data_IF_450948988304
#
_entry.id   IF_450948988304
#
_cell.length_a   1.000
_cell.length_b   1.000
_cell.length_c   1.000
_cell.angle_alpha   90.00
_cell.angle_beta   90.00
_cell.angle_gamma   90.00
#
_symmetry.space_group_name_H-M   'P 1'
#
loop_
_entity.id
_entity.type
_entity.pdbx_description
1 polymer ?
#
# COMPACT_ATOMS: atom_id res chain seq x y z
N UNK A 1 -2.25 85.97 -19.07
CA UNK A 1 -1.72 85.40 -18.15
C UNK A 1 -0.90 84.54 -18.50
N UNK A 2 0.42 84.16 -17.59
CA UNK A 2 2.09 83.96 -17.98
C UNK A 2 1.86 82.17 -18.91
N UNK A 3 2.49 82.16 -20.21
CA UNK A 3 3.04 81.16 -20.31
C UNK A 3 4.11 80.15 -19.41
N UNK A 4 4.12 79.38 -19.35
CA UNK A 4 5.32 78.45 -19.09
C UNK A 4 5.21 76.59 -19.33
N UNK A 5 6.45 76.66 -20.13
CA UNK A 5 7.36 75.75 -20.82
C UNK A 5 7.69 74.99 -20.32
N UNK A 6 7.79 73.15 -20.28
CA UNK A 6 9.13 72.82 -20.24
C UNK A 6 8.71 72.01 -18.99
N UNK A 7 9.41 71.10 -18.51
CA UNK A 7 10.11 69.69 -18.77
C UNK A 7 9.74 68.26 -18.79
N UNK A 8 9.75 67.32 -20.07
CA UNK A 8 10.49 65.81 -19.80
C UNK A 8 11.28 65.43 -18.75
N UNK A 9 11.16 64.79 -17.70
CA UNK A 9 12.07 63.58 -17.36
C UNK A 9 11.66 62.33 -16.39
N UNK A 10 12.27 61.49 -18.23
CA UNK A 10 11.07 60.43 -17.85
C UNK A 10 12.57 59.51 -18.96
N UNK A 11 13.08 58.13 -18.28
CA UNK A 11 14.26 57.84 -18.63
C UNK A 11 15.56 57.11 -17.89
N UNK A 12 15.72 58.40 -17.25
CA UNK A 12 16.88 57.97 -16.03
C UNK A 12 16.42 57.36 -14.45
N UNK A 13 15.55 57.82 -13.91
CA UNK A 13 14.93 56.92 -12.89
C UNK A 13 14.31 55.83 -13.19
N UNK A 14 13.81 54.59 -13.80
CA UNK A 14 13.52 53.84 -14.18
C UNK A 14 14.59 53.36 -14.51
N UNK A 15 15.97 53.52 -15.08
CA UNK A 15 16.59 52.72 -15.63
C UNK A 15 17.69 52.07 -14.22
N UNK A 16 17.77 52.80 -13.38
CA UNK A 16 18.43 52.81 -11.87
C UNK A 16 17.78 51.72 -11.11
N UNK A 17 16.36 52.02 -10.95
CA UNK A 17 15.74 51.31 -9.99
C UNK A 17 15.65 49.79 -10.69
N UNK A 18 16.12 49.32 -12.37
CA UNK A 18 16.07 48.17 -12.91
C UNK A 18 17.71 47.93 -12.80
N UNK A 19 18.57 48.54 -12.63
CA UNK A 19 19.47 47.64 -12.43
C UNK A 19 20.27 48.02 -11.01
N UNK A 20 19.45 48.36 -9.90
CA UNK A 20 19.71 48.27 -8.63
C UNK A 20 19.13 46.64 -8.49
N UNK A 21 17.57 46.63 -8.60
CA UNK A 21 17.25 45.36 -8.58
C UNK A 21 17.83 44.21 -9.15
N UNK A 22 18.71 44.36 -10.43
CA UNK A 22 19.44 43.09 -10.99
C UNK A 22 20.50 42.55 -10.37
N UNK A 23 21.18 43.89 -9.80
CA UNK A 23 22.05 43.42 -9.13
C UNK A 23 21.83 43.10 -7.57
N UNK A 24 20.44 43.74 -6.90
CA UNK A 24 20.25 43.10 -5.50
C UNK A 24 19.56 41.22 -6.07
N UNK A 25 19.19 41.33 -7.09
CA UNK A 25 18.92 39.79 -7.26
C UNK A 25 20.07 39.25 -7.90
N UNK A 26 20.95 39.10 -8.42
CA UNK A 26 22.22 38.66 -8.84
C UNK A 26 23.21 38.39 -7.42
N UNK A 27 23.60 39.23 -6.42
CA UNK A 27 24.26 39.40 -5.42
C UNK A 27 23.41 38.28 -4.30
N UNK A 28 22.24 38.43 -3.93
CA UNK A 28 20.85 37.86 -3.33
C UNK A 28 21.75 36.07 -3.89
N UNK A 29 21.58 35.58 -5.20
CA UNK A 29 21.70 34.98 -5.47
C UNK A 29 23.17 34.18 -5.51
N UNK A 30 24.07 35.20 -5.83
CA UNK A 30 25.62 34.99 -5.49
C UNK A 30 25.84 34.23 -3.88
N UNK A 31 24.96 34.70 -3.02
CA UNK A 31 25.57 34.75 -1.51
C UNK A 31 24.61 33.95 -1.08
N UNK A 32 23.33 33.41 -1.94
CA UNK A 32 22.93 32.19 -1.46
C UNK A 32 23.66 31.08 -2.12
N UNK A 33 24.16 31.26 -2.60
CA UNK A 33 25.02 30.13 -3.50
C UNK A 33 26.06 29.79 -2.74
N UNK A 34 26.81 30.97 -2.20
CA UNK A 34 28.12 30.69 -1.56
C UNK A 34 28.16 30.08 0.22
N UNK A 35 26.50 30.62 0.63
CA UNK A 35 26.09 30.14 1.94
C UNK A 35 25.68 28.75 1.97
N UNK A 36 25.09 28.52 1.18
CA UNK A 36 24.18 27.08 0.55
C UNK A 36 25.97 26.27 0.58
N UNK A 37 27.03 26.58 -0.25
CA UNK A 37 27.95 25.67 -0.74
C UNK A 37 28.63 25.56 0.84
N UNK A 38 28.63 26.73 1.68
CA UNK A 38 29.76 26.59 2.77
C UNK A 38 29.00 25.76 4.25
N UNK A 39 27.55 25.31 3.87
CA UNK A 39 27.10 24.53 4.96
C UNK A 39 27.06 22.86 4.33
N UNK A 40 26.98 22.86 3.36
CA UNK A 40 26.94 21.85 3.06
C UNK A 40 28.27 20.54 2.38
N UNK A 41 29.45 20.47 3.06
CA UNK A 41 30.32 19.67 3.39
C UNK A 41 29.60 17.98 3.60
N UNK A 42 28.64 17.92 3.16
CA UNK A 42 28.00 16.44 2.76
C UNK A 42 27.10 16.94 2.14
N UNK A 43 26.73 16.15 0.46
CA UNK A 43 25.71 15.99 -0.56
C UNK A 43 24.83 15.22 0.30
N UNK A 44 23.52 16.09 0.51
CA UNK A 44 22.42 14.76 0.71
C UNK A 44 22.76 13.98 -0.20
N UNK A 45 23.35 12.82 0.57
CA UNK A 45 23.39 11.06 -0.37
C UNK A 45 21.70 10.68 -0.44
N UNK A 46 21.10 11.21 -1.51
CA UNK A 46 20.09 10.26 -1.68
C UNK A 46 20.57 9.25 -1.65
N UNK A 47 19.80 8.60 -0.77
CA UNK A 47 20.57 6.90 -1.07
C UNK A 47 19.85 6.39 -1.87
N UNK A 48 20.08 5.73 -2.59
CA UNK A 48 19.87 4.83 -4.15
C UNK A 48 18.49 4.12 -2.99
N UNK A 49 17.56 3.98 -3.56
CA UNK A 49 17.08 2.64 -2.56
C UNK A 49 17.85 1.15 -2.99
N UNK A 50 17.97 0.54 -2.04
CA UNK A 50 18.54 -0.54 -1.95
C UNK A 50 17.40 -1.22 -2.80
N UNK A 51 18.28 -2.19 -4.27
CA UNK A 51 17.89 -2.72 -5.22
C UNK A 51 16.74 -3.86 -4.88
N UNK A 52 16.15 -4.13 -3.41
CA UNK A 52 15.71 -5.18 -3.15
C UNK A 52 14.33 -4.47 -2.17
N UNK A 53 14.61 -2.84 -1.50
CA UNK A 53 13.75 -2.52 -0.71
C UNK A 53 12.48 -1.97 -1.93
N UNK A 54 11.12 -2.17 -0.72
CA UNK A 54 10.02 -2.36 -1.23
C UNK A 54 9.37 -0.89 -0.01
N UNK A 55 8.47 -0.32 -0.72
CA UNK A 55 7.80 0.66 -0.10
C UNK A 55 6.22 0.31 0.25
N UNK A 56 6.12 -0.21 1.60
CA UNK A 56 4.52 -0.45 2.30
C UNK A 56 3.47 0.19 2.07
N UNK A 57 2.31 -0.17 1.66
CA UNK A 57 1.61 0.51 1.34
C UNK A 57 0.30 0.17 2.17
N UNK A 58 -0.40 0.52 3.51
CA UNK A 58 -1.64 0.09 3.87
C UNK A 58 -2.62 1.46 4.28
N UNK A 59 -3.87 0.32 4.44
CA UNK A 59 -5.28 1.64 4.32
C UNK A 59 -5.49 1.08 6.13
N UNK A 60 -6.24 1.71 6.72
CA UNK A 60 -7.55 1.54 8.02
C UNK A 60 -8.26 2.13 7.69
N UNK A 61 -9.68 1.52 7.69
CA UNK A 61 -10.96 2.11 7.77
C UNK A 61 -11.35 1.07 9.13
N UNK A 62 -12.10 1.84 10.23
CA UNK A 62 -12.65 1.44 11.24
C UNK A 62 -14.16 0.95 10.91
N UNK A 63 -14.17 -0.13 11.00
CA UNK A 63 -15.42 -0.99 10.52
C UNK A 63 -16.43 -1.50 11.97
N UNK A 64 -15.88 -1.10 13.25
CA UNK A 64 -16.48 -1.57 14.42
C UNK A 64 -16.54 -3.20 14.71
N UNK A 65 -17.27 -3.43 15.31
CA UNK A 65 -17.41 -4.83 15.63
C UNK A 65 -18.07 -5.50 14.20
N UNK A 66 -17.29 -6.77 13.78
CA UNK A 66 -17.64 -7.45 12.42
C UNK A 66 -17.58 -8.72 12.60
N UNK A 67 -18.27 -9.82 12.29
CA UNK A 67 -18.09 -11.12 12.30
C UNK A 67 -17.24 -11.85 11.26
N UNK A 68 -15.98 -12.18 11.08
CA UNK A 68 -15.77 -12.97 10.10
C UNK A 68 -14.91 -14.52 10.58
N UNK A 69 -14.98 -15.37 9.50
CA UNK A 69 -14.88 -16.36 9.64
C UNK A 69 -15.97 -17.56 10.41
N UNK A 70 -16.03 -18.38 10.67
CA UNK A 70 -17.31 -19.31 11.32
C UNK A 70 -17.75 -19.07 12.62
N UNK A 71 -19.38 -19.09 12.91
CA UNK A 71 -20.27 -18.68 13.66
C UNK A 71 -19.35 -18.51 15.39
N UNK A 72 -19.52 -17.19 15.10
CA UNK A 72 -19.11 -16.76 16.77
C UNK A 72 -17.72 -15.87 16.93
N UNK A 73 -16.77 -15.81 15.69
CA UNK A 73 -15.75 -15.19 15.58
C UNK A 73 -15.67 -13.74 15.07
N UNK A 74 -15.57 -12.81 16.10
CA UNK A 74 -15.95 -10.90 16.04
C UNK A 74 -14.41 -10.60 15.80
N UNK A 75 -14.39 -9.19 15.20
CA UNK A 75 -13.32 -8.83 15.16
C UNK A 75 -13.77 -7.14 15.33
N UNK A 76 -12.66 -6.44 15.93
CA UNK A 76 -13.22 -5.30 16.60
C UNK A 76 -11.78 -4.20 16.43
N UNK A 77 -12.19 -3.12 16.35
CA UNK A 77 -11.06 -2.21 15.97
C UNK A 77 -10.12 -1.97 17.58
N UNK A 78 -10.28 -2.50 18.49
CA UNK A 78 -9.44 -2.55 19.67
C UNK A 78 -8.41 -3.49 19.32
N UNK A 79 -8.57 -4.87 19.00
CA UNK A 79 -8.28 -5.72 18.21
C UNK A 79 -7.00 -5.67 17.37
N UNK A 80 -7.50 -5.04 16.02
CA UNK A 80 -7.04 -4.47 14.84
C UNK A 80 -5.89 -3.22 15.73
N UNK A 81 -5.96 -2.41 16.63
CA UNK A 81 -5.19 -1.25 17.42
C UNK A 81 -3.90 -2.16 18.05
N UNK A 82 -4.61 -3.23 18.63
CA UNK A 82 -3.12 -4.04 19.28
C UNK A 82 -2.08 -4.89 17.63
N UNK A 83 -2.86 -5.49 16.56
CA UNK A 83 -1.83 -5.81 15.94
C UNK A 83 -1.26 -4.68 14.83
N UNK A 84 -1.41 -3.34 15.04
CA UNK A 84 -1.18 -2.16 14.34
C UNK A 84 0.45 -1.89 15.13
N UNK A 85 0.71 -2.47 16.07
CA UNK A 85 1.89 -2.09 16.91
C UNK A 85 3.10 -2.86 16.32
N UNK A 86 2.35 -3.98 15.17
CA UNK A 86 3.95 -4.61 14.38
C UNK A 86 4.36 -3.73 13.67
N UNK A 87 3.59 -2.53 12.90
CA UNK A 87 4.02 -1.78 11.66
C UNK A 87 4.94 -0.57 13.01
N UNK A 88 5.29 -0.73 13.95
CA UNK A 88 6.10 0.37 14.41
C UNK A 88 7.15 0.04 14.77
N UNK A 89 7.86 -1.32 14.53
CA UNK A 89 8.57 -2.66 14.53
C UNK A 89 9.23 -2.99 12.55
N UNK A 90 8.45 -1.91 11.80
CA UNK A 90 8.91 -2.34 10.42
C UNK A 90 9.40 -1.28 9.49
N UNK A 91 11.15 -1.50 9.26
CA UNK A 91 11.53 -0.30 9.13
C UNK A 91 11.16 -0.06 6.90
N UNK A 92 10.60 -0.68 6.94
CA UNK A 92 10.62 -0.30 5.33
C UNK A 92 9.79 1.20 5.41
N UNK A 93 10.36 1.80 4.49
CA UNK A 93 9.18 3.15 3.80
C UNK A 93 7.55 2.23 4.14
N UNK A 94 6.73 3.30 4.76
CA UNK A 94 5.59 3.55 4.83
C UNK A 94 4.60 4.23 4.17
N UNK A 95 4.15 3.93 3.86
CA UNK A 95 2.50 4.99 3.29
C UNK A 95 1.29 4.21 4.08
N UNK A 96 0.54 4.88 4.51
CA UNK A 96 -0.54 4.86 5.62
C UNK A 96 -1.66 5.53 5.37
N UNK A 97 -2.73 4.84 4.83
CA UNK A 97 -4.01 5.95 4.54
C UNK A 97 -4.73 5.50 6.02
N UNK A 98 -5.19 6.52 6.63
CA UNK A 98 -5.82 6.94 7.59
C UNK A 98 -7.16 7.26 7.99
N UNK A 99 -8.63 6.89 7.99
CA UNK A 99 -9.70 7.63 7.93
C UNK A 99 -10.20 8.22 9.56
N UNK A 100 -9.31 7.98 10.11
CA UNK A 100 -9.89 8.75 11.88
C UNK A 100 -8.45 9.21 12.15
N UNK A 101 -8.71 10.70 12.78
CA UNK A 101 -7.70 10.97 14.17
C UNK A 101 -6.74 9.88 15.46
N UNK A 102 -7.59 9.05 15.44
CA UNK A 102 -7.16 7.97 16.97
C UNK A 102 -6.27 6.84 15.97
N UNK A 103 -6.75 6.80 15.30
CA UNK A 103 -5.38 5.71 14.12
C UNK A 103 -4.16 6.64 13.97
N UNK A 104 -4.54 7.71 13.21
CA UNK A 104 -3.34 8.69 12.78
C UNK A 104 -2.40 8.94 13.43
N UNK A 105 -2.75 9.32 15.10
CA UNK A 105 -2.17 9.74 15.83
C UNK A 105 -1.13 8.60 16.68
N UNK A 106 -1.78 7.03 16.33
CA UNK A 106 -1.22 6.35 16.98
C UNK A 106 -0.27 5.54 16.23
N UNK A 107 -0.74 5.72 14.85
CA UNK A 107 0.47 5.56 14.04
C UNK A 107 1.53 6.10 13.36
N UNK A 108 1.33 7.53 14.12
CA UNK A 108 2.29 8.31 14.57
C UNK A 108 3.10 7.94 15.48
N UNK A 109 2.82 7.92 16.85
CA UNK A 109 3.17 7.33 18.05
C UNK A 109 4.33 5.80 17.81
N UNK A 110 3.74 4.99 17.18
CA UNK A 110 4.50 3.86 17.25
C UNK A 110 5.53 4.05 16.29
N UNK A 111 5.31 4.58 15.22
CA UNK A 111 6.55 5.00 14.11
C UNK A 111 7.39 6.11 14.81
N UNK A 112 7.09 6.83 15.79
CA UNK A 112 8.13 7.64 16.27
C UNK A 112 9.85 7.28 16.67
N UNK A 113 9.89 6.43 16.60
CA UNK A 113 11.24 5.63 16.94
C UNK A 113 11.98 6.02 15.38
N UNK A 114 11.53 5.57 14.34
CA UNK A 114 12.17 5.57 13.15
C UNK A 114 12.40 6.63 12.44
N UNK A 115 13.29 6.98 11.27
CA UNK A 115 13.96 8.16 11.06
C UNK A 115 12.41 8.91 9.86
N UNK A 116 12.03 9.80 10.10
CA UNK A 116 10.92 10.64 9.31
C UNK A 116 10.89 10.28 8.13
N UNK A 117 11.86 10.31 6.89
CA UNK A 117 11.73 9.66 6.04
C UNK A 117 10.79 8.53 6.11
N UNK A 118 10.77 7.48 6.60
CA UNK A 118 10.28 5.96 6.57
C UNK A 118 8.94 5.92 7.18
N UNK A 119 8.22 7.70 6.82
CA UNK A 119 6.35 7.46 7.48
C UNK A 119 5.62 8.35 6.91
N UNK A 120 5.14 8.19 5.79
CA UNK A 120 4.10 8.97 5.09
C UNK A 120 2.65 8.53 5.49
N UNK A 121 2.09 9.82 6.23
CA UNK A 121 0.87 9.34 7.32
C UNK A 121 -0.42 10.00 6.27
N UNK A 122 -1.33 9.93 5.59
CA UNK A 122 -2.01 9.96 4.99
C UNK A 122 -3.65 10.26 5.28
N UNK A 123 -4.11 11.42 5.47
CA UNK A 123 -5.51 11.30 6.19
C UNK A 123 -6.64 11.06 5.05
N UNK A 124 -7.25 10.23 4.95
CA UNK A 124 -8.16 10.16 3.61
C UNK A 124 -9.78 9.78 4.87
N UNK A 125 -10.87 10.55 3.41
CA UNK A 125 -12.25 10.39 3.52
C UNK A 125 -12.45 8.92 2.99
N UNK A 126 -13.06 8.10 3.08
CA UNK A 126 -13.38 6.59 2.46
C UNK A 126 -14.22 7.20 1.44
N UNK A 127 -14.84 8.05 1.01
CA UNK A 127 -15.83 8.77 -0.30
C UNK A 127 -14.84 9.14 -1.15
N UNK A 128 -13.51 9.43 -1.12
CA UNK A 128 -12.61 9.85 -1.66
C UNK A 128 -12.16 8.53 -2.23
N UNK A 129 -12.21 7.85 -1.87
CA UNK A 129 -11.55 6.32 -2.81
C UNK A 129 -12.94 6.10 -3.61
N UNK A 130 -12.00 5.23 -4.58
CA UNK A 130 -13.13 4.65 -5.94
C UNK A 130 -13.86 3.88 -5.59
N UNK A 131 -13.59 2.55 -5.21
CA UNK A 131 -14.09 1.54 -4.55
C UNK A 131 -15.58 1.99 -3.67
N UNK A 132 -15.39 2.96 -2.65
CA UNK A 132 -16.73 3.15 -1.96
C UNK A 132 -17.57 4.21 -2.83
N UNK A 133 -17.08 4.59 -3.85
CA UNK A 133 -18.34 5.16 -4.51
C UNK A 133 -19.51 4.05 -5.38
N UNK A 134 -19.00 2.69 -4.83
CA UNK A 134 -19.81 1.51 -5.43
C UNK A 134 -21.02 1.26 -3.90
N UNK A 135 -21.10 1.71 -2.94
CA UNK A 135 -21.62 1.51 -1.67
C UNK A 135 -22.83 0.94 -2.45
N UNK A 136 -23.78 2.03 -2.29
CA UNK A 136 -25.23 1.58 -2.47
C UNK A 136 -25.04 0.60 -3.26
N UNK A 137 -24.63 0.36 -4.65
CA UNK A 137 -24.68 -0.55 -5.39
C UNK A 137 -24.33 -1.92 -4.70
N UNK A 138 -23.04 -2.02 -4.35
CA UNK A 138 -22.68 -3.53 -3.23
C UNK A 138 -23.80 -3.77 -2.09
N UNK A 139 -24.31 -2.45 -1.71
CA UNK A 139 -25.31 -2.91 -0.67
C UNK A 139 -26.53 -3.38 -1.19
N UNK A 140 -26.82 -2.78 -2.56
CA UNK A 140 -28.50 -3.72 -3.20
C UNK A 140 -28.02 -5.12 -3.58
N UNK A 141 -26.82 -5.19 -3.92
CA UNK A 141 -26.40 -6.90 -4.21
C UNK A 141 -26.59 -8.13 -3.26
N UNK A 142 -25.87 -7.00 -2.18
CA UNK A 142 -25.91 -8.15 -0.68
C UNK A 142 -27.07 -8.17 -0.29
N UNK A 143 -28.32 -7.21 -0.16
CA UNK A 143 -29.80 -7.28 0.30
C UNK A 143 -30.55 -8.36 -0.36
N UNK A 144 -30.02 -8.89 -1.47
CA UNK A 144 -31.21 -9.72 -2.66
C UNK A 144 -31.13 -10.83 -1.29
N UNK A 145 -32.49 -11.86 -1.45
CA UNK A 145 -32.39 -13.20 -0.46
C UNK A 145 -31.22 -14.17 -0.86
N UNK A 146 -31.34 -14.25 -2.33
CA UNK A 146 -30.49 -15.32 -3.22
C UNK A 146 -29.33 -15.20 -3.07
N UNK A 147 -28.72 -13.88 -3.11
CA UNK A 147 -27.18 -13.88 -2.76
C UNK A 147 -26.52 -14.58 -1.29
N UNK A 148 -25.49 -15.06 -2.28
CA UNK A 148 -24.27 -16.01 -0.78
C UNK A 148 -24.46 -14.97 -0.19
N UNK A 149 -24.43 -15.83 1.51
CA UNK A 149 -24.17 -14.98 2.49
C UNK A 149 -22.97 -15.72 3.09
N UNK A 150 -21.34 -15.12 3.06
CA UNK A 150 -20.52 -15.19 3.67
C UNK A 150 -19.81 -14.22 4.54
N UNK A 151 -19.98 -13.98 6.10
CA UNK A 151 -19.71 -13.26 6.77
C UNK A 151 -17.96 -13.12 6.40
N UNK A 152 -17.33 -11.40 6.53
CA UNK A 152 -18.16 -10.49 6.22
C UNK A 152 -18.03 -10.10 4.84
N UNK A 153 -17.75 -11.14 3.68
CA UNK A 153 -17.02 -10.94 2.34
C UNK A 153 -18.58 -10.81 1.47
N UNK A 154 -19.53 -11.01 1.62
CA UNK A 154 -20.75 -10.50 0.80
C UNK A 154 -22.39 -10.75 1.77
N UNK A 155 -21.93 -10.07 3.10
CA UNK A 155 -23.04 -9.41 4.16
C UNK A 155 -22.43 -7.90 4.54
N UNK A 156 -21.06 -7.33 4.44
CA UNK A 156 -21.00 -5.93 4.84
C UNK A 156 -20.52 -5.30 3.60
N UNK A 157 -21.08 -4.53 3.07
CA UNK A 157 -20.25 -3.87 1.89
C UNK A 157 -19.20 -3.20 2.13
N UNK A 158 -18.80 -2.40 3.61
CA UNK A 158 -17.77 -1.61 3.91
C UNK A 158 -16.62 -2.59 4.24
N UNK A 159 -17.19 -3.46 4.43
CA UNK A 159 -15.49 -4.57 4.78
C UNK A 159 -15.18 -4.97 3.27
N UNK A 160 -16.20 -5.13 2.64
CA UNK A 160 -16.00 -5.74 1.11
C UNK A 160 -15.39 -4.55 0.33
N UNK A 161 -15.89 -3.10 0.40
CA UNK A 161 -15.44 -2.44 0.16
C UNK A 161 -14.27 -1.58 0.16
N UNK A 162 -13.49 -1.79 1.95
CA UNK A 162 -12.56 -1.96 2.19
C UNK A 162 -11.57 -2.46 1.48
N UNK A 163 -12.10 -4.02 1.24
CA UNK A 163 -10.58 -4.86 0.63
C UNK A 163 -10.18 -4.58 -0.87
N UNK A 164 -11.66 -3.73 -2.03
CA UNK A 164 -11.24 -3.35 -3.07
C UNK A 164 -10.27 -1.96 -2.91
N UNK A 165 -10.37 -0.98 -2.12
CA UNK A 165 -10.52 0.00 -1.67
C UNK A 165 -8.63 -0.31 -1.91
N UNK A 166 -8.26 -1.16 -1.23
CA UNK A 166 -6.47 -1.44 -1.57
C UNK A 166 -5.58 -0.85 -3.03
N UNK A 167 -6.39 -1.02 -3.99
CA UNK A 167 -6.04 -0.83 -4.78
C UNK A 167 -6.40 0.90 -5.48
N UNK A 168 -6.97 1.10 -4.70
CA UNK A 168 -7.00 3.06 -5.12
C UNK A 168 -5.87 3.49 -4.38
N UNK A 169 -5.70 3.14 -2.83
CA UNK A 169 -4.34 3.53 -1.56
C UNK A 169 -3.12 3.20 -2.48
N UNK A 170 -3.16 1.95 -3.56
CA UNK A 170 -1.41 1.84 -3.82
C UNK A 170 -1.35 2.34 -4.97
N UNK A 171 -2.82 2.95 -5.84
CA UNK A 171 -2.54 3.52 -6.96
C UNK A 171 -1.99 5.21 -6.45
N UNK A 172 -2.49 5.81 -5.49
CA UNK A 172 -2.82 7.11 -5.08
C UNK A 172 -1.25 7.42 -4.58
N UNK A 173 -0.56 6.33 -3.51
CA UNK A 173 0.87 6.32 -3.30
C UNK A 173 1.46 6.33 -4.18
N UNK A 174 1.44 5.53 -5.08
CA UNK A 174 2.47 6.29 -6.23
C UNK A 174 2.13 7.30 -7.14
N UNK A 175 0.93 7.86 -7.34
CA UNK A 175 0.73 8.69 -8.00
C UNK A 175 0.95 10.00 -7.14
N UNK A 176 0.95 10.19 -5.87
CA UNK A 176 1.23 11.25 -4.80
C UNK A 176 2.79 11.03 -5.22
N UNK A 177 3.93 10.07 -6.21
CA UNK A 177 5.31 10.06 -5.72
C UNK A 177 6.00 9.63 -4.18
N UNK A 178 4.90 9.16 -3.76
CA UNK A 178 5.46 8.97 -2.11
C UNK A 178 5.91 7.27 -2.55
N UNK A 179 5.94 6.56 -3.85
CA UNK A 179 7.01 5.07 -4.36
C UNK A 179 8.18 5.36 -4.87
N UNK A 180 9.24 5.32 -3.53
CA UNK A 180 10.26 6.13 -4.41
C UNK A 180 11.41 4.73 -4.96
N UNK A 181 11.15 3.31 -4.56
CA UNK A 181 11.29 2.14 -4.66
C UNK A 181 11.12 1.19 -5.98
N UNK A 182 12.04 0.54 -6.40
CA UNK A 182 11.40 -0.16 -7.49
C UNK A 182 10.61 -1.12 -7.22
N UNK A 183 10.14 -1.61 -5.95
CA UNK A 183 9.30 -2.76 -5.59
C UNK A 183 8.21 -2.12 -4.47
N UNK A 184 6.89 -2.19 -4.46
CA UNK A 184 5.86 -1.66 -3.60
C UNK A 184 5.01 -3.14 -3.52
N UNK A 185 4.62 -3.20 -2.06
CA UNK A 185 3.36 -3.85 -1.52
C UNK A 185 2.82 -3.52 -0.85
N UNK A 186 0.93 -4.34 -0.83
CA UNK A 186 -0.05 -4.09 0.05
C UNK A 186 0.53 -4.69 1.69
N UNK A 187 0.36 -4.44 2.12
CA UNK A 187 0.19 -4.69 3.79
C UNK A 187 -1.43 -4.47 4.50
N UNK A 188 -1.66 -6.11 4.74
CA UNK A 188 -2.42 -5.81 5.85
C UNK A 188 -2.57 -5.32 7.57
N UNK A 189 -3.51 -4.53 8.06
CA UNK A 189 -3.50 -4.07 9.49
C UNK A 189 -3.64 -5.70 10.14
N UNK A 190 -2.85 -6.45 11.04
CA UNK A 190 -2.85 -7.65 11.39
C UNK A 190 -1.91 -8.44 10.85
N UNK A 191 -1.08 -8.71 9.84
CA UNK A 191 0.24 -9.26 9.62
C UNK A 191 1.34 -9.43 10.24
N UNK A 192 2.40 -10.22 10.70
CA UNK A 192 2.81 -10.08 12.06
C UNK A 192 2.47 -10.28 13.44
N UNK A 193 1.22 -10.17 13.40
CA UNK A 193 0.59 -10.27 14.70
C UNK A 193 1.01 -11.18 15.99
N UNK A 194 1.39 -12.51 15.09
CA UNK A 194 2.20 -13.48 15.97
C UNK A 194 3.77 -12.98 16.89
N UNK A 195 4.11 -11.61 16.04
CA UNK A 195 5.22 -11.60 16.74
C UNK A 195 5.29 -11.15 17.97
N UNK A 196 3.82 -10.58 18.12
CA UNK A 196 3.69 -9.40 19.58
C UNK A 196 3.74 -10.66 20.92
N UNK A 197 3.80 -11.91 20.62
CA UNK A 197 4.03 -12.98 21.76
C UNK A 197 5.53 -12.37 22.04
N UNK A 198 5.67 -12.25 23.37
CA UNK A 198 7.11 -11.91 24.23
C UNK A 198 8.11 -12.97 23.52
N UNK A 199 8.17 -14.19 23.59
CA UNK A 199 8.84 -15.32 22.72
C UNK A 199 9.30 -14.79 21.55
N UNK A 200 8.65 -14.41 20.69
CA UNK A 200 9.12 -14.51 19.30
C UNK A 200 9.84 -13.56 19.14
N UNK A 201 10.01 -12.26 19.70
CA UNK A 201 10.65 -10.97 19.38
C UNK A 201 11.07 -10.07 20.52
N UNK A 202 12.59 -9.59 20.73
CA UNK A 202 12.84 -8.76 21.85
C UNK A 202 12.09 -7.18 21.18
N UNK A 203 11.76 -6.49 22.28
CA UNK A 203 11.47 -5.15 21.99
C UNK A 203 12.33 -4.42 21.83
N UNK A 204 11.49 -3.43 20.96
CA UNK A 204 12.64 -2.69 20.09
C UNK A 204 13.34 -3.00 18.94
N UNK A 205 13.35 -4.33 18.78
CA UNK A 205 13.98 -5.27 17.53
C UNK A 205 13.22 -4.61 16.57
N UNK A 206 13.67 -4.70 15.16
CA UNK A 206 12.89 -3.99 13.98
C UNK A 206 13.54 -4.77 12.61
N UNK A 207 12.17 -5.21 11.68
CA UNK A 207 12.30 -5.97 10.80
C UNK A 207 12.12 -5.45 9.33
N UNK A 208 12.79 -5.58 8.14
CA UNK A 208 12.66 -5.57 7.13
C UNK A 208 12.05 -6.12 6.35
N UNK A 209 10.65 -5.99 5.17
CA UNK A 209 10.54 -6.66 4.24
C UNK A 209 11.18 -6.70 3.27
N UNK A 210 11.61 -7.80 2.05
CA UNK A 210 12.57 -7.30 0.82
C UNK A 210 11.99 -8.52 -0.02
N UNK A 211 12.22 -8.07 -1.77
CA UNK A 211 11.77 -9.17 -2.43
C UNK A 211 12.37 -10.58 -2.24
N UNK A 212 11.44 -11.80 -2.62
CA UNK A 212 12.03 -12.56 -2.43
C UNK A 212 12.86 -13.25 -3.40
N UNK A 213 13.77 -13.81 -3.49
CA UNK A 213 15.04 -14.67 -4.10
C UNK A 213 14.49 -14.80 -5.39
N UNK A 214 13.04 -15.65 -5.53
CA UNK A 214 13.10 -16.23 -7.04
C UNK A 214 11.95 -15.53 -7.48
N UNK A 215 11.63 -14.31 -6.90
CA UNK A 215 10.92 -13.05 -7.89
C UNK A 215 10.59 -13.07 -8.85
N UNK A 216 9.75 -13.29 -10.01
CA UNK A 216 9.76 -12.51 -11.43
C UNK A 216 8.77 -11.12 -11.34
N UNK A 217 9.91 -10.38 -11.75
CA UNK A 217 9.61 -9.12 -11.88
C UNK A 217 8.28 -8.50 -12.70
N UNK A 218 8.51 -9.41 -13.40
CA UNK A 218 6.91 -9.29 -14.24
C UNK A 218 5.65 -9.96 -14.34
N UNK A 219 5.63 -10.05 -12.38
CA UNK A 219 4.42 -10.68 -12.22
C UNK A 219 4.17 -10.11 -11.00
N UNK A 220 3.01 -10.27 -10.56
CA UNK A 220 2.33 -10.10 -8.87
C UNK A 220 2.56 -11.21 -8.06
N UNK A 221 2.98 -11.28 -7.12
CA UNK A 221 3.23 -11.90 -6.01
C UNK A 221 2.27 -12.14 -5.25
N UNK A 222 1.63 -13.25 -4.58
CA UNK A 222 0.57 -13.28 -3.82
C UNK A 222 0.91 -14.67 -2.83
N UNK A 223 0.00 -14.73 -1.57
CA UNK A 223 0.28 -16.05 -0.82
C UNK A 223 -0.77 -16.95 -1.29
N UNK A 224 -0.36 -18.72 -2.09
CA UNK A 224 -1.44 -19.09 -2.16
C UNK A 224 -2.30 -19.67 -1.36
N UNK A 225 -3.36 -20.24 -1.27
CA UNK A 225 -4.45 -20.29 -0.36
C UNK A 225 -5.09 -21.58 -0.50
N UNK A 226 -6.05 -21.44 -2.20
CA UNK A 226 -6.53 -23.06 -2.63
C UNK A 226 -5.03 -23.40 -4.20
N UNK A 227 -5.38 -24.63 -4.28
CA UNK A 227 -4.09 -24.66 -5.24
C UNK A 227 -5.15 -24.82 -6.76
N UNK A 228 -3.94 -24.55 -7.87
CA UNK A 228 -4.53 -23.36 -9.06
C UNK A 228 -5.52 -24.61 -9.16
N UNK A 229 -4.80 -25.90 -9.52
CA UNK A 229 -6.13 -27.13 -10.22
C UNK A 229 -7.05 -27.42 -9.84
N UNK A 230 -7.43 -26.93 -8.86
CA UNK A 230 -9.05 -26.88 -8.28
C UNK A 230 -9.77 -25.38 -8.75
N UNK A 231 -8.53 -24.34 -9.12
CA UNK A 231 -9.43 -23.05 -9.27
C UNK A 231 -9.48 -22.52 -10.91
N UNK A 232 -9.06 -23.63 -11.92
CA UNK A 232 -8.40 -23.31 -12.98
C UNK A 232 -10.15 -23.80 -14.23
N UNK A 233 -10.77 -23.64 -13.62
CA UNK A 233 -12.31 -24.30 -13.89
C UNK A 233 -13.47 -23.15 -13.58
N UNK A 234 -13.04 -23.12 -12.33
CA UNK A 234 -14.08 -21.84 -11.71
C UNK A 234 -14.92 -21.01 -12.28
N UNK A 235 -16.10 -20.23 -12.58
CA UNK A 235 -16.03 -19.12 -12.89
C UNK A 235 -16.19 -18.18 -12.03
N UNK A 236 -16.58 -16.86 -12.57
CA UNK A 236 -16.74 -15.77 -11.11
C UNK A 236 -17.39 -15.66 -10.49
N UNK A 237 -18.56 -16.68 -10.84
CA UNK A 237 -20.04 -16.92 -9.67
C UNK A 237 -19.15 -17.94 -8.90
N UNK A 238 -18.69 -19.12 -9.18
CA UNK A 238 -17.87 -20.01 -8.22
C UNK A 238 -17.33 -19.25 -7.21
N UNK A 239 -16.58 -18.28 -6.93
CA UNK A 239 -15.92 -17.64 -6.30
C UNK A 239 -16.37 -16.97 -5.40
N UNK A 240 -17.80 -16.61 -5.73
CA UNK A 240 -18.36 -15.66 -4.74
C UNK A 240 -19.05 -16.13 -4.24
N UNK A 241 -19.97 -17.23 -4.71
CA UNK A 241 -21.57 -18.39 -4.25
C UNK A 241 -20.62 -19.08 -3.04
N UNK A 242 -19.02 -20.00 -3.54
CA UNK A 242 -19.30 -20.47 -2.47
C UNK A 242 -17.68 -20.06 -1.66
N UNK A 243 -17.99 -18.57 -1.88
CA UNK A 243 -16.27 -17.99 -0.98
C UNK A 243 -15.26 -18.70 -1.72
N UNK A 244 -14.83 -19.03 -2.47
CA UNK A 244 -13.29 -19.79 -3.03
C UNK A 244 -12.41 -18.55 -2.87
N UNK A 245 -11.25 -18.97 -2.40
CA UNK A 245 -9.68 -18.27 -2.48
C UNK A 245 -8.63 -18.74 -2.94
N UNK A 246 -8.27 -18.43 -4.20
CA UNK A 246 -7.29 -18.93 -4.76
C UNK A 246 -5.65 -18.50 -4.00
N UNK A 247 -5.69 -17.26 -3.99
CA UNK A 247 -4.84 -15.94 -3.53
C UNK A 247 -5.35 -15.44 -2.07
N UNK A 248 -4.61 -15.02 -1.20
CA UNK A 248 -4.84 -14.31 -0.18
C UNK A 248 -4.34 -12.72 -0.78
N UNK A 249 -5.84 -12.14 -0.45
CA UNK A 249 -5.24 -10.50 -0.72
C UNK A 249 -4.25 -9.78 0.46
N UNK A 250 -3.93 -10.40 1.13
CA UNK A 250 -3.39 -9.87 2.85
C UNK A 250 -2.34 -9.23 2.57
N UNK A 251 -1.31 -9.78 1.72
CA UNK A 251 0.07 -9.19 1.15
C UNK A 251 0.29 -8.98 -0.38
N UNK A 252 0.21 -8.26 -0.87
CA UNK A 252 0.49 -8.31 -2.47
C UNK A 252 1.92 -7.57 -2.62
N UNK A 253 2.72 -8.27 -3.30
CA UNK A 253 4.18 -7.12 -4.24
C UNK A 253 4.69 -7.79 -5.55
N UNK A 254 4.75 -6.58 -5.97
CA UNK A 254 5.37 -6.06 -7.20
C UNK A 254 5.81 -5.09 -7.58
N UNK A 255 6.86 -5.32 -9.24
CA UNK A 255 7.25 -3.89 -9.84
C UNK A 255 6.41 -2.82 -9.74
N UNK A 256 6.49 -1.54 -9.79
CA UNK A 256 5.68 -0.74 -9.87
C UNK A 256 5.26 -0.47 -11.33
N UNK A 257 5.28 -0.66 -12.31
CA UNK A 257 4.54 -0.75 -13.76
C UNK A 257 3.72 -1.80 -14.10
N UNK A 258 4.41 -3.26 -12.92
CA UNK A 258 3.36 -4.42 -12.89
C UNK A 258 2.22 -3.88 -12.27
N UNK A 259 2.32 -3.64 -11.09
CA UNK A 259 1.27 -3.53 -10.31
C UNK A 259 0.14 -2.15 -10.34
N UNK A 260 0.74 -0.93 -11.46
CA UNK A 260 -0.34 -0.28 -12.33
C UNK A 260 -0.96 -0.83 -13.35
N UNK A 261 -0.36 -2.01 -14.21
CA UNK A 261 -0.82 -2.75 -15.11
C UNK A 261 -2.08 -4.26 -14.30
N UNK A 262 -1.84 -4.54 -13.58
CA UNK A 262 -2.73 -5.17 -12.29
C UNK A 262 -3.80 -4.17 -11.95
N UNK A 263 -3.39 -3.58 -10.79
CA UNK A 263 -4.32 -2.04 -10.31
C UNK A 263 -5.74 -2.03 -12.00
N UNK A 264 -4.71 -1.47 -12.94
CA UNK A 264 -6.21 -1.18 -13.83
C UNK A 264 -7.08 -2.35 -14.10
N UNK A 265 -6.36 -3.89 -14.62
CA UNK A 265 -6.91 -4.63 -14.82
C UNK A 265 -8.17 -5.35 -13.65
N UNK A 266 -8.36 -4.97 -12.42
CA UNK A 266 -8.48 -5.20 -11.31
C UNK A 266 -10.16 -4.56 -11.31
N UNK A 267 -9.61 -3.26 -11.59
CA UNK A 267 -10.63 -2.35 -11.29
C UNK A 267 -12.03 -2.13 -12.57
N UNK A 268 -11.50 -2.79 -13.95
CA UNK A 268 -12.16 -3.18 -15.09
C UNK A 268 -12.64 -4.60 -14.85
N UNK A 269 -12.08 -5.52 -14.28
CA UNK A 269 -12.57 -6.89 -13.90
C UNK A 269 -13.78 -6.57 -12.46
N UNK A 270 -13.31 -5.46 -11.68
CA UNK A 270 -14.34 -5.19 -10.48
C UNK A 270 -15.83 -4.66 -10.85
N UNK A 271 -15.76 -3.71 -12.56
CA UNK A 271 -16.69 -2.91 -12.44
C UNK A 271 -17.88 -4.04 -13.71
N UNK A 272 -16.75 -5.19 -14.34
CA UNK A 272 -17.28 -6.16 -15.15
C UNK A 272 -18.19 -6.97 -13.83
N UNK A 273 -17.73 -7.48 -12.98
CA UNK A 273 -18.61 -8.11 -12.19
C UNK A 273 -19.95 -7.56 -11.25
N UNK A 274 -20.05 -6.55 -11.04
CA UNK A 274 -20.96 -5.65 -10.91
C UNK A 274 -22.26 -5.18 -11.29
N UNK A 275 -21.73 -4.99 -13.13
CA UNK A 275 -22.72 -5.08 -14.02
C UNK A 275 -23.12 -6.48 -13.98
N UNK A 276 -22.48 -7.49 -14.04
CA UNK A 276 -23.44 -8.73 -13.62
C UNK A 276 -23.75 -9.34 -12.31
N UNK A 277 -24.07 -8.51 -11.61
CA UNK A 277 -24.69 -8.06 -9.88
C UNK A 277 -23.53 -8.79 -9.11
N UNK A 278 -22.47 -9.05 -9.60
CA UNK A 278 -21.55 -9.69 -8.97
C UNK A 278 -21.00 -8.66 -7.87
N UNK A 279 -20.50 -8.99 -6.41
CA UNK A 279 -19.77 -7.97 -5.86
C UNK A 279 -19.10 -9.20 -4.57
N UNK A 280 -18.03 -9.02 -4.08
CA UNK A 280 -17.25 -9.57 -2.91
C UNK A 280 -16.06 -8.99 -2.21
N UNK A 281 -14.77 -9.45 -2.02
CA UNK A 281 -13.76 -8.79 -1.67
C UNK A 281 -12.78 -9.06 -2.46
N UNK A 282 -11.61 -8.42 -2.45
CA UNK A 282 -10.22 -8.51 -3.42
C UNK A 282 -10.16 -9.95 -3.47
N UNK A 283 -10.30 -11.14 -2.85
CA UNK A 283 -9.98 -12.57 -3.09
C UNK A 283 -10.58 -13.72 -3.96
N UNK A 284 -12.02 -12.84 -3.85
CA UNK A 284 -12.83 -13.40 -5.20
C UNK A 284 -12.91 -12.43 -6.34
N UNK A 285 -12.46 -10.91 -6.56
CA UNK A 285 -12.28 -10.67 -7.50
C UNK A 285 -11.06 -11.24 -8.44
N UNK A 286 -9.64 -11.28 -7.84
CA UNK A 286 -8.99 -11.74 -7.94
C UNK A 286 -9.13 -13.50 -8.94
N UNK A 287 -9.88 -14.13 -7.81
CA UNK A 287 -10.10 -15.15 -8.28
C UNK A 287 -10.86 -15.47 -9.67
N UNK A 288 -11.68 -14.23 -10.14
CA UNK A 288 -12.57 -14.11 -10.95
C UNK A 288 -12.14 -13.69 -12.39
N UNK A 289 -10.83 -12.67 -12.05
CA UNK A 289 -9.72 -12.27 -12.88
C UNK A 289 -9.09 -13.24 -13.46
N UNK A 290 -8.64 -14.36 -13.21
CA UNK A 290 -8.13 -15.69 -13.82
C UNK A 290 -9.19 -16.36 -13.82
N UNK A 291 -10.25 -16.35 -14.05
CA UNK A 291 -11.38 -17.74 -14.53
C UNK A 291 -11.34 -17.71 -16.25
N UNK A 292 -11.87 -18.61 -16.48
CA UNK A 292 -12.05 -19.03 -17.85
C UNK A 292 -12.36 -17.86 -18.64
N UNK A 293 -13.26 -17.12 -18.18
CA UNK A 293 -14.16 -16.19 -18.56
C UNK A 293 -13.72 -15.23 -18.81
N UNK A 294 -12.39 -14.52 -18.18
CA UNK A 294 -12.01 -12.85 -17.88
C UNK A 294 -10.00 -13.32 -17.88
N UNK A 295 -9.75 -14.66 -18.09
CA UNK A 295 -8.33 -14.60 -18.57
C UNK A 295 -8.02 -13.58 -19.32
N UNK A 296 -8.52 -13.95 -20.63
CA UNK A 296 -8.22 -13.12 -22.12
C UNK A 296 -7.64 -11.56 -21.64
N UNK A 297 -8.56 -10.92 -20.84
CA UNK A 297 -8.27 -9.71 -20.24
C UNK A 297 -7.31 -8.90 -19.44
N UNK A 298 -6.56 -10.01 -19.19
CA UNK A 298 -5.51 -10.38 -17.96
C UNK A 298 -4.17 -10.13 -18.84
N UNK A 299 -3.30 -8.77 -18.47
CA UNK A 299 -2.33 -8.55 -19.42
C UNK A 299 -0.83 -8.96 -17.67
N UNK A 300 -0.87 -9.69 -16.69
CA UNK A 300 -0.07 -9.75 -15.43
C UNK A 300 -0.59 -11.41 -15.27
N UNK A 301 0.44 -11.60 -15.03
CA UNK A 301 0.69 -13.18 -14.24
C UNK A 301 0.36 -13.23 -12.79
N UNK A 302 -0.06 -13.88 -12.37
CA UNK A 302 0.57 -14.51 -10.77
C UNK A 302 1.56 -15.43 -10.02
N UNK A 303 2.41 -14.87 -9.40
CA UNK A 303 3.18 -15.52 -9.03
C UNK A 303 3.11 -16.10 -7.59
N UNK A 304 2.70 -17.53 -6.80
CA UNK A 304 2.20 -17.98 -5.51
C UNK A 304 3.46 -18.47 -4.63
N UNK A 305 2.94 -18.62 -3.54
CA UNK A 305 4.11 -18.29 -2.40
C UNK A 305 3.25 -19.71 -1.84
N UNK A 306 4.00 -20.70 -1.24
CA UNK A 306 3.67 -21.50 -0.33
C UNK A 306 4.45 -21.77 0.93
N UNK A 307 3.74 -22.19 1.75
CA UNK A 307 4.43 -22.60 3.39
C UNK A 307 4.02 -23.30 3.62
N UNK A 308 4.95 -24.40 4.46
CA UNK A 308 4.93 -25.76 4.90
C UNK A 308 4.44 -25.33 6.45
N UNK A 309 3.83 -26.51 7.06
CA UNK A 309 3.31 -26.31 8.95
C UNK A 309 4.62 -26.11 9.30
N UNK A 310 4.49 -25.10 10.38
CA UNK A 310 5.44 -24.60 11.04
C UNK A 310 6.79 -23.79 10.78
N UNK A 311 6.36 -23.66 8.91
CA UNK A 311 7.76 -22.73 8.45
C UNK A 311 7.47 -20.98 9.26
N UNK A 312 8.30 -20.69 9.91
CA UNK A 312 8.42 -19.32 9.99
C UNK A 312 7.41 -18.73 11.36
N UNK A 313 7.29 -20.17 11.99
CA UNK A 313 6.57 -20.76 13.14
C UNK A 313 4.88 -20.01 12.77
N UNK A 314 4.50 -20.38 11.38
CA UNK A 314 2.94 -20.39 11.15
C UNK A 314 2.36 -21.56 11.29
N UNK A 315 0.94 -21.74 11.79
CA UNK A 315 0.04 -22.55 11.48
C UNK A 315 -0.98 -22.63 11.26
N UNK A 316 -1.75 -23.97 10.59
CA UNK A 316 -3.46 -23.14 10.42
C UNK A 316 -3.59 -22.83 9.28
N UNK A 317 -4.51 -21.54 9.25
CA UNK A 317 -4.23 -20.95 8.43
C UNK A 317 -3.64 -19.96 7.90
N UNK A 318 -2.78 -19.72 9.18
CA UNK A 318 -1.74 -18.28 8.43
C UNK A 318 -0.62 -18.89 8.03
N UNK A 319 -0.60 -19.69 7.57
CA UNK A 319 0.43 -20.96 6.68
C UNK A 319 0.06 -20.27 4.93
N UNK A 320 -1.50 -20.44 4.70
CA UNK A 320 -1.92 -20.49 3.53
C UNK A 320 -1.75 -18.70 3.37
N UNK A 321 -2.06 -17.94 4.29
CA UNK A 321 -2.79 -16.20 4.13
C UNK A 321 -1.74 -15.57 3.85
N UNK A 322 -0.60 -15.99 5.11
CA UNK A 322 0.59 -15.24 5.15
C UNK A 322 2.18 -15.32 4.73
N UNK A 323 2.19 -16.96 4.24
CA UNK A 323 3.08 -17.06 3.74
C UNK A 323 4.44 -15.66 3.17
N UNK A 324 3.87 -14.93 1.89
CA UNK A 324 4.37 -14.32 1.28
C UNK A 324 5.12 -13.10 2.13
N UNK A 325 4.62 -12.87 3.05
CA UNK A 325 4.80 -11.89 3.92
C UNK A 325 6.37 -12.10 4.66
N UNK A 326 5.99 -13.30 5.22
CA UNK A 326 7.07 -13.87 6.07
C UNK A 326 8.26 -14.64 5.10
N UNK A 327 8.10 -14.97 3.90
CA UNK A 327 9.36 -15.33 2.88
C UNK A 327 9.66 -13.61 2.55
N UNK A 328 9.15 -12.65 2.34
CA UNK A 328 9.89 -11.33 2.33
C UNK A 328 10.44 -10.90 3.67
N UNK A 329 10.08 -11.30 4.50
CA UNK A 329 11.10 -10.76 5.65
C UNK A 329 12.27 -11.89 5.76
N UNK A 330 12.18 -13.12 5.72
CA UNK A 330 13.30 -14.20 5.58
C UNK A 330 14.45 -13.96 4.41
N UNK A 331 13.74 -13.34 3.51
CA UNK A 331 14.77 -12.70 2.05
C UNK A 331 15.37 -11.28 2.35
N UNK A 332 14.83 -10.37 3.60
CA UNK A 332 15.49 -9.55 3.87
C UNK A 332 16.81 -9.80 4.51
N UNK A 333 16.29 -10.52 5.72
CA UNK A 333 16.89 -11.17 7.25
C UNK A 333 18.34 -12.06 6.36
N UNK A 334 18.47 -12.71 5.47
CA UNK A 334 19.11 -13.31 4.81
C UNK A 334 20.33 -12.98 4.37
N UNK A 335 20.01 -11.20 3.49
CA UNK A 335 20.80 -10.31 2.54
C UNK A 335 21.31 -9.53 3.84
N UNK A 336 20.84 -9.26 4.98
CA UNK A 336 21.66 -8.92 5.83
C UNK A 336 22.69 -9.45 6.53
N UNK A 337 22.32 -10.61 6.64
CA UNK A 337 23.20 -11.49 7.40
C UNK A 337 24.41 -11.42 6.26
N UNK A 338 24.01 -12.05 5.39
CA UNK A 338 25.14 -11.90 3.94
C UNK A 338 25.95 -10.71 3.87
N UNK A 339 25.80 -9.66 3.94
CA UNK A 339 26.21 -8.27 4.40
C UNK A 339 27.33 -8.35 5.03
N UNK A 340 26.34 -8.49 6.41
CA UNK A 340 27.36 -8.71 7.71
C UNK A 340 29.16 -9.61 7.49
N UNK A 341 28.59 -10.90 6.97
CA UNK A 341 29.42 -11.58 6.69
C UNK A 341 31.09 -11.23 5.65
N UNK A 342 30.35 -10.38 5.19
CA UNK A 342 31.59 -9.74 3.79
C UNK A 342 32.29 -8.70 4.29
N UNK A 343 31.59 -7.74 5.63
CA UNK A 343 32.39 -6.83 6.17
C UNK A 343 33.48 -7.30 7.28
N UNK A 344 33.17 -8.78 7.83
CA UNK A 344 34.08 -9.41 9.11
C UNK A 344 35.00 -10.18 7.98
#
# INVERSE_FOLDING_TARGET
MFVYRKKHIGGAVSILFILLYVIYIKYSKSVFSDVVKRFNGGQPQTLEPKPYEVTIVTLYVPLGKFQKGGAGNFFDNDRYRKWMQTFGWLSNKLVAFLTDDDTYNYFKQIRSHLPPERTVLIRVNRSELGSFKDYDRVNQIYSKPDYPKHHPNTVNANYSLTMNAKYDVLQMAMDLGHVNTRYIAWLDIGFFRTLLQENFRPKNDTFTLGVPFNFDDKKVAFSEVGGRDFHKNLSPWDYIKNNYVWVAGGYVLAEQSVIRKFIRAYKRSFQALLKDNMASTDQQVIGSMYSPQMIKDQEVEIQTYRCSDGQFGLHGSDIQYFCLAYVCKEAAELRRANTTLQLT
#
